data_IF_571940168310
#
_entry.id   IF_571940168310
#
_cell.length_a   1.000
_cell.length_b   1.000
_cell.length_c   1.000
_cell.angle_alpha   90.00
_cell.angle_beta   90.00
_cell.angle_gamma   90.00
#
_symmetry.space_group_name_H-M   'P 1'
#
loop_
_entity.id
_entity.type
_entity.pdbx_description
1 polymer ?
#
# COMPACT_ATOMS: atom_id res chain seq x y z
N UNK A 1 20.69 -89.33 -11.77
CA UNK A 1 20.87 -88.99 -12.99
C UNK A 1 19.20 -88.35 -12.69
N UNK A 2 19.03 -86.65 -12.21
CA UNK A 2 18.35 -86.01 -11.95
C UNK A 2 18.33 -85.01 -12.24
N UNK A 3 17.65 -83.84 -12.91
CA UNK A 3 17.70 -83.52 -14.51
C UNK A 3 17.19 -82.06 -13.63
N UNK A 4 17.88 -80.86 -13.58
CA UNK A 4 17.62 -79.76 -13.32
C UNK A 4 16.77 -78.78 -14.49
N UNK A 5 15.72 -78.88 -14.65
CA UNK A 5 15.08 -77.87 -15.36
C UNK A 5 14.45 -76.44 -14.54
N UNK A 6 15.84 -75.68 -14.96
CA UNK A 6 15.48 -74.20 -14.58
C UNK A 6 14.74 -73.38 -15.55
N UNK A 7 13.41 -72.84 -14.88
CA UNK A 7 12.22 -71.96 -15.56
C UNK A 7 13.36 -70.77 -15.53
N UNK A 8 13.98 -70.69 -16.37
CA UNK A 8 14.51 -69.18 -17.27
C UNK A 8 13.08 -68.64 -17.63
N UNK A 9 12.25 -67.96 -17.11
CA UNK A 9 11.65 -66.60 -17.62
C UNK A 9 12.21 -66.38 -19.05
N UNK A 10 12.25 -66.80 -20.16
CA UNK A 10 12.74 -65.53 -20.91
C UNK A 10 12.27 -64.79 -21.37
N UNK A 11 12.73 -63.44 -20.62
CA UNK A 11 12.39 -62.01 -20.97
C UNK A 11 12.25 -61.87 -22.40
N UNK A 12 10.98 -61.35 -23.21
CA UNK A 12 11.18 -60.96 -24.50
C UNK A 12 11.24 -59.84 -24.52
N UNK A 13 13.13 -59.92 -24.74
CA UNK A 13 13.74 -58.66 -25.11
C UNK A 13 13.33 -58.24 -26.36
N UNK A 14 11.71 -57.91 -26.57
CA UNK A 14 11.85 -56.80 -28.04
C UNK A 14 12.22 -55.33 -27.22
N UNK A 15 13.33 -55.43 -28.36
CA UNK A 15 13.57 -54.18 -28.59
C UNK A 15 12.82 -52.39 -29.01
N UNK A 16 13.08 -51.72 -28.08
CA UNK A 16 12.51 -50.41 -28.13
C UNK A 16 12.33 -50.30 -29.59
N UNK A 17 10.84 -50.38 -30.19
CA UNK A 17 10.25 -49.88 -31.32
C UNK A 17 11.04 -48.36 -31.66
N UNK A 18 11.18 -48.12 -32.75
CA UNK A 18 11.80 -46.77 -33.03
C UNK A 18 10.73 -45.46 -33.12
N UNK A 19 9.29 -46.08 -33.44
CA UNK A 19 8.22 -44.96 -33.18
C UNK A 19 7.87 -44.69 -31.99
N UNK A 20 7.66 -45.85 -31.13
CA UNK A 20 7.80 -46.04 -29.32
C UNK A 20 8.64 -44.68 -28.61
N UNK A 21 9.73 -44.88 -28.99
CA UNK A 21 10.67 -44.01 -28.42
C UNK A 21 10.55 -42.63 -28.92
N UNK A 22 9.73 -42.61 -30.15
CA UNK A 22 10.04 -40.55 -31.00
C UNK A 22 8.20 -40.39 -30.11
N UNK A 23 7.99 -41.06 -29.73
CA UNK A 23 6.42 -40.74 -29.10
C UNK A 23 6.81 -40.56 -27.52
N UNK A 24 7.51 -41.29 -27.24
CA UNK A 24 7.76 -41.00 -25.63
C UNK A 24 8.42 -40.06 -25.59
N UNK A 25 9.55 -39.67 -26.27
CA UNK A 25 10.34 -38.35 -26.31
C UNK A 25 9.35 -36.76 -26.65
N UNK A 26 8.45 -37.11 -27.51
CA UNK A 26 7.85 -35.69 -27.89
C UNK A 26 6.39 -35.59 -26.84
N UNK A 27 6.42 -36.45 -25.97
CA UNK A 27 5.43 -36.46 -24.97
C UNK A 27 6.09 -36.09 -24.09
N UNK A 28 6.91 -36.52 -23.95
CA UNK A 28 8.32 -35.69 -22.58
C UNK A 28 8.97 -34.44 -22.60
N UNK A 29 9.08 -33.81 -23.89
CA UNK A 29 9.18 -32.84 -24.26
C UNK A 29 8.18 -31.66 -24.15
N UNK A 30 6.84 -32.03 -24.34
CA UNK A 30 5.81 -30.97 -24.54
C UNK A 30 5.15 -31.23 -22.74
N UNK A 31 5.63 -32.48 -22.32
CA UNK A 31 5.73 -32.01 -20.44
C UNK A 31 6.32 -31.33 -19.20
N UNK A 32 7.81 -31.32 -20.47
CA UNK A 32 8.74 -30.27 -19.70
C UNK A 32 8.81 -28.68 -19.97
N UNK A 33 8.20 -28.65 -21.27
CA UNK A 33 8.06 -27.30 -21.71
C UNK A 33 6.57 -26.45 -21.09
N UNK A 34 6.01 -27.63 -20.99
CA UNK A 34 4.35 -26.79 -20.12
C UNK A 34 5.33 -26.17 -18.59
N UNK A 35 5.65 -27.09 -17.97
CA UNK A 35 6.13 -27.54 -16.54
C UNK A 35 7.07 -26.04 -16.36
N UNK A 36 8.09 -25.88 -17.38
CA UNK A 36 8.78 -24.86 -17.62
C UNK A 36 8.59 -23.43 -17.43
N UNK A 37 7.19 -23.55 -18.48
CA UNK A 37 6.50 -22.21 -18.70
C UNK A 37 5.41 -22.01 -16.98
N UNK A 38 4.78 -22.67 -16.65
CA UNK A 38 4.12 -22.89 -15.13
C UNK A 38 5.07 -22.19 -14.23
N UNK A 39 6.02 -22.88 -13.75
CA UNK A 39 7.61 -22.08 -12.87
C UNK A 39 7.53 -21.00 -13.51
N UNK A 40 7.88 -20.26 -14.72
CA UNK A 40 8.16 -19.30 -14.56
C UNK A 40 7.05 -17.60 -14.40
N UNK A 41 6.20 -18.22 -14.58
CA UNK A 41 4.67 -17.64 -14.62
C UNK A 41 4.21 -17.36 -13.04
N UNK A 42 4.68 -19.02 -12.22
CA UNK A 42 4.20 -18.99 -10.87
C UNK A 42 5.54 -17.81 -10.08
N UNK A 43 6.94 -17.97 -10.58
CA UNK A 43 7.67 -17.10 -10.05
C UNK A 43 7.39 -15.54 -10.01
N UNK A 44 6.93 -15.48 -11.43
CA UNK A 44 6.56 -13.65 -11.26
C UNK A 44 5.46 -13.42 -11.08
N UNK A 45 4.41 -14.12 -10.84
CA UNK A 45 3.36 -13.86 -9.95
C UNK A 45 3.53 -13.67 -8.39
N UNK A 46 4.12 -14.52 -8.19
CA UNK A 46 4.75 -14.60 -6.61
C UNK A 46 5.71 -13.17 -6.52
N UNK A 47 6.46 -12.60 -7.04
CA UNK A 47 7.25 -11.24 -7.07
C UNK A 47 6.19 -10.64 -7.26
N UNK A 48 5.31 -9.99 -8.15
CA UNK A 48 3.92 -9.09 -7.73
C UNK A 48 3.30 -9.34 -7.10
N UNK A 49 2.77 -10.36 -6.26
CA UNK A 49 1.86 -10.62 -5.03
C UNK A 49 2.81 -10.09 -3.80
N UNK A 50 4.30 -10.18 -4.26
CA UNK A 50 5.26 -9.48 -2.66
C UNK A 50 5.31 -8.40 -2.57
N UNK A 51 5.24 -7.77 -4.25
CA UNK A 51 5.84 -6.12 -4.32
C UNK A 51 4.26 -5.62 -3.74
N UNK A 52 3.43 -5.84 -4.40
CA UNK A 52 1.49 -5.25 -3.55
C UNK A 52 1.35 -5.59 -2.20
N UNK A 53 1.80 -6.61 -1.29
CA UNK A 53 1.47 -7.07 -0.03
C UNK A 53 2.49 -6.21 0.74
N UNK A 54 3.74 -5.89 0.21
CA UNK A 54 4.73 -4.51 1.04
C UNK A 54 3.93 -3.24 0.97
N UNK A 55 3.63 -2.89 -0.40
CA UNK A 55 3.02 -1.83 -0.98
C UNK A 55 1.90 -1.47 0.33
N UNK A 56 0.93 -2.37 0.34
CA UNK A 56 -0.11 -2.49 1.33
C UNK A 56 0.81 -2.47 2.63
N UNK A 57 1.06 -3.22 3.24
CA UNK A 57 1.73 -2.72 4.68
C UNK A 57 2.37 -1.78 4.97
N UNK A 58 3.20 -1.18 4.09
CA UNK A 58 3.57 0.25 4.15
C UNK A 58 2.83 1.69 4.54
N UNK A 59 1.71 1.00 3.65
CA UNK A 59 0.27 2.41 3.52
C UNK A 59 -0.17 1.66 5.11
N UNK A 60 -0.36 0.38 5.46
CA UNK A 60 -1.43 0.47 6.55
C UNK A 60 -0.65 0.96 7.98
N UNK A 61 1.29 0.90 7.86
CA UNK A 61 1.79 1.08 9.19
C UNK A 61 1.33 2.60 8.82
N UNK A 62 1.75 3.49 7.97
CA UNK A 62 1.33 5.06 7.86
C UNK A 62 -0.12 5.37 8.35
N UNK A 63 -0.79 4.58 7.79
CA UNK A 63 -2.58 4.90 8.56
C UNK A 63 -2.60 4.39 10.31
N UNK A 64 -1.77 3.68 10.08
CA UNK A 64 -2.05 3.04 12.11
C UNK A 64 -1.24 4.44 12.54
N UNK A 65 -0.45 4.89 12.07
CA UNK A 65 0.30 6.12 12.98
C UNK A 65 -1.22 7.43 12.69
N UNK A 66 -1.10 8.11 11.98
CA UNK A 66 -2.35 8.96 11.34
C UNK A 66 -3.67 8.21 12.31
N UNK A 67 -3.87 7.29 12.49
CA UNK A 67 -5.22 6.84 13.27
C UNK A 67 -4.69 7.10 14.51
N UNK A 68 -3.41 6.98 15.22
CA UNK A 68 -2.94 7.29 16.43
C UNK A 68 -2.82 8.50 16.71
N UNK A 69 -2.68 9.21 16.06
CA UNK A 69 -2.53 10.68 16.35
C UNK A 69 -3.90 11.67 16.47
N UNK A 70 -5.04 10.47 15.74
CA UNK A 70 -6.37 10.70 15.38
C UNK A 70 -7.29 10.78 16.79
N UNK A 71 -6.39 9.81 17.64
CA UNK A 71 -7.20 9.54 18.92
C UNK A 71 -6.99 10.63 19.94
N UNK A 72 -7.84 11.27 20.76
CA UNK A 72 -8.10 12.45 21.56
C UNK A 72 -6.75 12.63 22.42
N UNK A 73 -5.95 11.33 23.23
CA UNK A 73 -5.38 11.04 23.63
C UNK A 73 -3.66 12.01 23.02
N UNK A 74 -3.96 11.85 21.80
CA UNK A 74 -2.59 12.54 20.81
C UNK A 74 -2.71 13.95 20.44
N UNK A 75 -3.97 14.00 20.12
CA UNK A 75 -4.66 15.12 19.51
C UNK A 75 -5.68 15.68 20.44
N UNK A 76 -5.54 16.38 21.33
CA UNK A 76 -6.23 16.95 22.60
C UNK A 76 -6.38 18.47 22.39
N UNK A 77 -7.30 19.03 21.39
CA UNK A 77 -7.37 20.77 21.43
C UNK A 77 -7.73 20.97 22.60
N UNK A 78 -7.46 22.38 23.49
CA UNK A 78 -7.88 22.58 24.59
C UNK A 78 -9.36 22.94 24.90
N UNK A 79 -9.99 22.69 25.70
CA UNK A 79 -11.45 22.80 25.75
C UNK A 79 -12.25 24.40 24.95
N UNK A 80 -11.48 25.28 24.76
CA UNK A 80 -12.15 26.51 23.89
C UNK A 80 -11.13 26.65 22.49
N UNK A 81 -10.34 25.42 22.39
CA UNK A 81 -10.29 25.56 20.73
C UNK A 81 -11.15 24.02 19.93
N UNK A 82 -11.42 22.92 21.36
CA UNK A 82 -12.45 22.17 20.78
C UNK A 82 -13.64 23.18 20.11
N UNK A 83 -14.39 24.00 21.34
CA UNK A 83 -15.26 24.46 21.18
C UNK A 83 -15.76 25.22 20.01
N UNK A 84 -14.30 26.21 19.52
CA UNK A 84 -14.39 27.29 18.14
C UNK A 84 -14.14 26.32 17.06
N UNK A 85 -13.46 24.94 17.36
CA UNK A 85 -13.91 23.74 16.00
C UNK A 85 -14.31 23.27 15.98
N UNK A 86 -15.08 22.86 16.88
CA UNK A 86 -16.58 22.23 16.49
C UNK A 86 -17.50 23.09 16.35
N UNK A 87 -17.60 24.60 16.26
CA UNK A 87 -18.14 25.80 15.37
C UNK A 87 -17.83 25.71 14.63
N UNK A 88 -16.68 25.43 13.59
CA UNK A 88 -16.26 25.73 12.10
C UNK A 88 -17.07 26.00 11.54
N UNK A 89 -18.63 25.59 11.69
CA UNK A 89 -19.96 25.93 11.11
C UNK A 89 -20.45 27.19 10.89
N UNK A 90 -19.44 28.03 11.49
CA UNK A 90 -20.52 29.36 12.32
C UNK A 90 -20.72 30.55 11.70
N UNK A 91 -19.76 31.27 10.85
CA UNK A 91 -20.05 32.51 10.98
C UNK A 91 -19.34 32.79 9.54
N UNK A 92 -20.16 32.58 8.36
CA UNK A 92 -19.82 33.09 6.56
C UNK A 92 -19.92 34.84 7.06
N UNK A 93 -20.46 34.71 7.80
CA UNK A 93 -20.65 36.46 8.00
C UNK A 93 -19.06 37.51 8.43
N UNK A 94 -18.39 36.77 8.82
CA UNK A 94 -17.11 37.88 9.42
C UNK A 94 -16.14 38.04 8.14
N UNK A 95 -16.50 38.76 7.48
CA UNK A 95 -15.40 39.05 6.60
C UNK A 95 -13.66 39.17 7.68
N UNK A 96 -13.69 37.78 7.97
CA UNK A 96 -12.10 38.04 8.59
C UNK A 96 -11.34 38.24 7.99
N UNK A 97 -10.32 39.18 7.71
CA UNK A 97 -9.08 39.32 6.64
C UNK A 97 -9.04 37.93 5.72
N UNK A 98 -8.80 37.81 4.70
CA UNK A 98 -8.09 36.48 3.78
C UNK A 98 -6.86 36.27 4.39
N UNK A 99 -5.97 37.23 5.13
CA UNK A 99 -4.64 36.94 5.61
C UNK A 99 -4.72 36.24 6.90
N UNK A 100 -5.74 35.80 7.73
CA UNK A 100 -6.18 35.13 8.93
C UNK A 100 -6.99 33.41 8.26
N UNK A 101 -5.77 32.80 7.80
CA UNK A 101 -6.17 31.27 7.08
C UNK A 101 -6.22 30.48 8.18
N UNK A 102 -6.45 31.04 9.82
CA UNK A 102 -6.32 30.13 10.76
C UNK A 102 -7.56 29.86 11.78
N UNK A 103 -8.87 30.22 11.19
CA UNK A 103 -9.49 30.22 12.48
C UNK A 103 -11.18 29.68 12.28
N UNK A 104 -11.07 28.97 11.25
CA UNK A 104 -12.07 28.23 10.41
C UNK A 104 -11.89 26.91 10.15
N UNK A 105 -10.35 26.83 11.09
CA UNK A 105 -10.03 25.68 10.41
C UNK A 105 -10.59 24.47 11.38
N UNK A 106 -11.78 23.74 10.69
CA UNK A 106 -12.46 22.37 11.47
C UNK A 106 -11.61 21.55 12.03
N UNK A 107 -11.96 20.55 13.05
CA UNK A 107 -11.29 19.02 13.55
C UNK A 107 -10.47 18.84 12.61
N UNK A 108 -10.33 18.50 11.17
CA UNK A 108 -9.76 17.92 10.28
C UNK A 108 -8.32 18.27 10.28
N UNK A 109 -8.51 19.90 9.58
CA UNK A 109 -7.46 20.79 10.18
C UNK A 109 -6.44 20.40 10.83
N UNK A 110 -6.61 20.40 11.84
CA UNK A 110 -5.84 20.72 13.08
C UNK A 110 -5.09 19.07 13.61
N UNK A 111 -6.05 17.80 13.24
CA UNK A 111 -5.08 16.64 13.11
C UNK A 111 -4.70 16.77 11.71
N UNK A 112 -4.49 17.42 10.58
CA UNK A 112 -3.92 17.32 9.61
C UNK A 112 -2.53 17.76 10.00
N UNK A 113 -2.32 19.22 10.83
CA UNK A 113 -1.12 19.64 11.10
C UNK A 113 -0.36 19.10 12.26
N UNK A 114 -1.25 18.40 12.89
CA UNK A 114 -0.39 17.31 13.84
C UNK A 114 0.19 16.16 13.38
N UNK A 115 -0.31 15.66 12.29
CA UNK A 115 -0.04 14.93 11.52
C UNK A 115 1.71 15.37 10.68
N UNK A 116 1.20 16.05 9.64
CA UNK A 116 2.48 17.06 9.13
C UNK A 116 3.55 17.42 10.65
N UNK A 117 3.61 17.78 11.49
CA UNK A 117 4.33 18.21 12.54
C UNK A 117 5.07 16.97 12.81
N UNK A 118 4.67 15.75 13.37
CA UNK A 118 5.70 14.56 13.29
C UNK A 118 6.01 14.04 12.39
N UNK A 119 5.79 14.90 11.03
CA UNK A 119 6.15 14.24 9.83
C UNK A 119 7.33 14.85 8.90
N UNK A 120 7.65 16.27 10.15
CA UNK A 120 8.90 17.68 9.27
C UNK A 120 10.42 16.86 9.79
N UNK A 121 10.40 15.73 9.97
CA UNK A 121 11.71 14.80 10.25
C UNK A 121 12.38 14.55 8.87
N UNK A 122 11.41 14.70 7.61
CA UNK A 122 11.68 14.35 6.54
C UNK A 122 11.48 14.63 5.51
N UNK A 123 12.34 15.75 4.85
CA UNK A 123 11.93 16.26 3.46
C UNK A 123 10.82 17.02 2.83
N UNK A 124 9.62 17.96 3.58
CA UNK A 124 8.59 18.24 2.79
C UNK A 124 8.68 19.37 1.73
N UNK A 125 7.93 19.49 0.87
CA UNK A 125 7.79 20.15 -0.13
C UNK A 125 6.22 21.09 0.19
N UNK A 126 6.12 21.79 0.90
CA UNK A 126 4.76 22.41 0.70
C UNK A 126 4.01 23.20 -0.49
N UNK A 127 3.51 22.95 -1.21
CA UNK A 127 2.56 23.41 -2.46
C UNK A 127 1.62 24.26 -1.99
N UNK A 128 2.19 25.16 -1.55
CA UNK A 128 1.21 26.15 -1.01
C UNK A 128 0.81 26.17 0.35
N UNK A 129 0.64 26.40 1.50
CA UNK A 129 -0.14 26.13 2.64
C UNK A 129 -1.66 27.00 2.82
N UNK A 130 -2.03 27.18 1.38
CA UNK A 130 -3.30 27.75 1.10
C UNK A 130 -4.51 26.97 0.58
N UNK A 131 -3.69 26.27 0.32
CA UNK A 131 -4.29 24.93 -0.48
C UNK A 131 -4.87 24.12 0.76
N UNK A 132 -6.23 23.58 0.87
CA UNK A 132 -6.62 22.62 1.81
C UNK A 132 -6.03 21.13 1.59
N UNK A 133 -5.30 20.73 0.46
CA UNK A 133 -4.06 19.51 -0.08
C UNK A 133 -2.69 19.99 0.26
N UNK A 134 -2.36 18.91 0.97
CA UNK A 134 -1.08 18.72 1.74
C UNK A 134 -0.39 17.23 0.88
N UNK A 135 0.51 17.72 0.57
CA UNK A 135 1.16 16.23 -0.19
C UNK A 135 2.44 15.48 0.66
N UNK A 136 2.72 14.95 1.47
CA UNK A 136 3.14 14.12 1.50
C UNK A 136 4.06 13.23 1.39
N UNK A 137 5.62 12.64 0.87
CA UNK A 137 6.17 11.60 0.00
C UNK A 137 7.44 11.27 1.49
N UNK A 138 7.10 9.90 1.43
CA UNK A 138 8.36 9.28 2.05
C UNK A 138 8.96 8.17 1.45
N UNK A 139 10.43 8.53 1.01
CA UNK A 139 11.12 7.37 0.47
C UNK A 139 11.79 6.32 1.28
N UNK A 140 10.91 5.02 1.01
CA UNK A 140 11.20 3.66 2.07
C UNK A 140 12.58 2.98 1.24
N UNK A 141 14.01 3.07 2.12
CA UNK A 141 14.61 2.24 1.54
C UNK A 141 14.29 0.80 1.44
N UNK A 142 15.28 0.20 0.84
CA UNK A 142 15.16 -1.38 0.52
C UNK A 142 15.46 -2.59 1.75
N UNK A 143 15.85 -1.95 2.91
CA UNK A 143 16.42 -2.81 4.12
C UNK A 143 15.14 -3.08 5.03
N UNK A 144 14.03 -2.42 4.15
CA UNK A 144 12.28 -2.80 5.00
C UNK A 144 11.78 -3.47 4.05
N UNK A 145 12.29 -3.76 2.89
CA UNK A 145 11.42 -4.17 1.75
C UNK A 145 12.15 -5.30 1.32
N UNK A 146 11.82 -6.92 1.17
CA UNK A 146 12.95 -7.47 0.62
C UNK A 146 13.11 -7.82 -0.78
N UNK A 147 13.10 -6.96 -1.81
CA UNK A 147 13.19 -6.63 -3.21
C UNK A 147 14.00 -5.03 -3.34
N UNK A 148 15.38 -5.64 -3.25
CA UNK A 148 16.45 -4.67 -3.79
C UNK A 148 15.81 -3.46 -4.77
N UNK A 149 14.51 -2.55 -4.43
CA UNK A 149 13.89 -1.48 -5.20
C UNK A 149 13.52 -0.45 -3.98
N UNK A 150 13.64 0.61 -4.21
CA UNK A 150 13.21 1.40 -3.91
C UNK A 150 11.88 1.83 -3.56
N UNK A 151 10.99 1.98 -3.13
CA UNK A 151 9.64 2.24 -3.13
C UNK A 151 9.68 3.96 -1.90
N UNK A 152 8.55 5.00 -2.65
CA UNK A 152 7.95 5.99 -2.33
C UNK A 152 7.21 5.62 -1.81
N UNK A 153 6.49 6.08 -0.70
CA UNK A 153 5.19 6.12 -0.35
C UNK A 153 4.57 7.62 -0.62
N UNK A 154 3.53 8.01 -0.85
CA UNK A 154 2.89 9.54 -1.46
C UNK A 154 1.34 9.67 -0.80
N UNK A 155 1.27 10.19 0.44
CA UNK A 155 0.09 10.54 1.07
C UNK A 155 -0.26 12.01 0.63
N UNK A 156 -1.32 12.23 0.27
CA UNK A 156 -1.90 13.35 0.30
C UNK A 156 -3.35 13.53 1.13
N UNK A 157 -2.64 14.53 1.96
CA UNK A 157 -3.78 14.50 2.69
C UNK A 157 -4.75 16.10 2.34
N UNK A 158 -5.75 15.58 2.39
CA UNK A 158 -7.20 16.71 1.97
C UNK A 158 -8.13 16.43 3.15
N UNK A 159 -8.89 18.05 3.25
CA UNK A 159 -9.62 18.70 3.96
C UNK A 159 -11.25 18.14 3.17
N UNK A 160 -12.32 17.52 3.62
CA UNK A 160 -13.45 17.88 2.82
C UNK A 160 -13.89 19.22 2.78
N UNK A 161 -14.57 19.67 1.40
CA UNK A 161 -14.74 21.33 1.48
C UNK A 161 -16.15 21.50 1.67
N UNK A 162 -17.05 20.47 3.26
CA UNK A 162 -18.44 20.63 3.14
C UNK A 162 -18.33 20.63 4.95
N UNK A 163 -19.00 21.34 5.07
CA UNK A 163 -19.25 21.29 6.81
C UNK A 163 -19.81 19.33 7.23
N UNK A 164 -19.27 18.95 7.94
CA UNK A 164 -18.28 19.54 9.58
C UNK A 164 -17.36 19.81 9.53
N UNK A 165 -16.24 19.85 8.59
CA UNK A 165 -15.09 19.87 8.12
C UNK A 165 -14.23 18.67 9.38
N UNK A 166 -15.03 17.93 9.56
CA UNK A 166 -14.33 16.73 10.57
C UNK A 166 -13.50 15.82 10.13
N UNK A 167 -13.76 15.81 9.25
CA UNK A 167 -13.39 14.12 8.03
C UNK A 167 -11.76 14.83 7.68
N UNK A 168 -11.05 14.06 7.54
CA UNK A 168 -9.54 14.34 7.53
C UNK A 168 -9.47 12.97 6.34
N UNK A 169 -9.62 14.00 5.13
CA UNK A 169 -9.24 12.46 3.72
C UNK A 169 -7.76 12.30 3.48
N UNK A 170 -7.48 11.07 3.27
CA UNK A 170 -5.96 10.52 3.13
C UNK A 170 -6.32 9.90 2.00
N UNK A 171 -4.96 9.63 1.01
CA UNK A 171 -4.98 9.31 -0.45
C UNK A 171 -3.68 9.39 -0.35
N UNK A 172 -3.53 7.70 -0.46
CA UNK A 172 -2.09 7.13 -0.05
C UNK A 172 -1.66 6.23 -1.58
N UNK A 173 -0.37 6.51 -2.17
CA UNK A 173 0.23 6.11 -3.34
C UNK A 173 1.47 5.68 -3.45
N UNK A 174 2.12 4.38 -3.43
CA UNK A 174 3.44 3.56 -3.34
C UNK A 174 3.30 3.30 -4.74
N UNK A 175 5.16 4.37 -5.10
CA UNK A 175 5.28 4.04 -6.50
C UNK A 175 6.52 3.84 -6.29
N UNK A 176 7.20 2.91 -7.21
CA UNK A 176 8.15 2.19 -7.86
C UNK A 176 8.98 3.48 -9.10
N UNK A 177 9.74 4.41 -8.35
CA UNK A 177 10.38 5.30 -9.03
C UNK A 177 11.38 4.59 -10.38
N UNK A 178 11.45 3.45 -10.01
CA UNK A 178 12.28 2.40 -11.45
C UNK A 178 11.59 1.74 -12.01
N UNK A 179 10.51 1.45 -11.87
CA UNK A 179 9.51 1.24 -13.14
C UNK A 179 8.51 2.44 -13.36
N UNK A 180 7.77 2.35 -14.45
CA UNK A 180 6.66 3.57 -15.10
C UNK A 180 6.10 3.78 -13.50
N UNK A 181 5.50 5.24 -14.14
CA UNK A 181 4.72 6.13 -12.67
C UNK A 181 3.29 5.76 -12.34
N UNK A 182 3.04 4.31 -12.67
CA UNK A 182 2.23 3.60 -12.03
C UNK A 182 2.40 3.38 -10.61
N UNK A 183 1.25 3.45 -9.99
CA UNK A 183 0.90 3.01 -8.47
C UNK A 183 1.35 1.43 -8.61
N UNK A 184 2.23 0.96 -7.07
CA UNK A 184 1.96 -0.40 -7.38
C UNK A 184 1.08 -0.97 -6.12
N UNK A 185 0.19 0.31 -5.51
CA UNK A 185 -1.03 0.13 -4.57
C UNK A 185 -0.76 1.60 -4.25
N UNK A 186 -2.79 1.97 -4.28
CA UNK A 186 -3.06 2.71 -3.82
C UNK A 186 -4.10 2.64 -2.75
N UNK A 187 -4.48 3.99 -1.66
CA UNK A 187 -5.95 3.68 -0.99
C UNK A 187 -6.04 4.80 -0.71
N UNK A 188 -7.85 5.10 -0.57
CA UNK A 188 -8.30 6.27 -0.46
C UNK A 188 -8.91 5.70 1.28
N UNK A 189 -8.71 6.76 2.27
CA UNK A 189 -9.16 6.03 3.46
C UNK A 189 -10.10 8.13 4.67
N UNK A 190 -10.52 8.06 4.85
CA UNK A 190 -11.31 8.89 6.19
C UNK A 190 -10.69 8.60 7.44
N UNK A 191 -10.46 10.04 7.61
CA UNK A 191 -9.99 9.73 9.45
C UNK A 191 -10.91 10.64 9.89
N UNK A 192 -11.30 10.15 10.72
CA UNK A 192 -12.27 11.57 11.94
C UNK A 192 -11.54 11.28 13.44
N UNK A 193 -10.96 12.30 13.99
CA UNK A 193 -10.57 12.59 14.57
C UNK A 193 -11.59 12.63 16.30
N UNK A 194 -11.01 11.75 17.03
CA UNK A 194 -12.29 11.30 18.68
C UNK A 194 -12.84 13.13 18.92
N UNK A 195 -11.65 13.59 18.95
CA UNK A 195 -12.70 15.39 19.73
C UNK A 195 -13.50 15.34 18.61
N UNK A 196 -13.69 15.19 17.37
CA UNK A 196 -15.21 15.32 16.69
C UNK A 196 -16.23 14.89 17.26
N UNK A 197 -16.12 14.19 18.03
CA UNK A 197 -17.48 13.15 18.46
C UNK A 197 -17.56 13.94 19.77
N UNK A 198 -16.64 14.54 20.26
CA UNK A 198 -16.94 15.16 21.66
C UNK A 198 -17.99 16.90 21.40
N UNK A 199 -17.72 17.59 19.53
CA UNK A 199 -19.16 17.84 19.25
C UNK A 199 -20.46 17.56 19.22
#
# INVERSE_FOLDING_TARGET
MLQLKSKLQRSTEEGFTLLETLVAMLVATTFVAATMQAMVIAAYSRIRAQETSEATALIQEDLEEVKFIATKERYNPSETELDHRCDANGDNDRKFDKNDANRDEGLADGLRDEVLEETERDRYEITNPTDYKTIYSREVESDEIEIGKNYVLKRTLNIADKEPYNVLELEYEVINPQEDEDPVAEMYTEVIPDAAFEC
#
